data_IF_021923440344
#
_entry.id   IF_021923440344
#
_cell.length_a   1.000
_cell.length_b   1.000
_cell.length_c   1.000
_cell.angle_alpha   90.00
_cell.angle_beta   90.00
_cell.angle_gamma   90.00
#
_symmetry.space_group_name_H-M   'P 1'
#
loop_
_entity.id
_entity.type
_entity.pdbx_description
1 polymer ?
#
# COMPACT_ATOMS: atom_id res chain seq x y z
N UNK A 1 -4.71 4.81 11.88
CA UNK A 1 -3.45 5.29 11.86
C UNK A 1 -2.83 4.16 10.95
N UNK A 2 -1.70 4.74 10.29
CA UNK A 2 -1.42 4.26 8.70
C UNK A 2 0.42 5.03 8.75
N UNK A 3 1.19 4.43 7.56
CA UNK A 3 1.76 5.47 6.79
C UNK A 3 1.78 5.39 5.36
N UNK A 4 2.02 6.37 4.93
CA UNK A 4 2.53 6.82 3.47
C UNK A 4 3.55 7.47 2.85
N UNK A 5 3.87 6.65 1.91
CA UNK A 5 4.96 6.97 1.32
C UNK A 5 5.10 7.53 -0.67
N UNK A 6 5.40 8.63 -0.40
CA UNK A 6 5.30 9.60 -1.39
C UNK A 6 6.37 9.17 -2.33
N UNK A 7 6.71 8.76 -3.53
CA UNK A 7 7.59 8.60 -4.75
C UNK A 7 8.17 9.57 -5.49
N UNK A 8 8.95 10.35 -5.93
CA UNK A 8 9.32 11.70 -6.87
C UNK A 8 8.36 11.02 -8.31
N UNK A 9 8.87 10.02 -8.68
CA UNK A 9 8.08 9.57 -9.85
C UNK A 9 6.79 8.14 -10.41
N UNK A 10 6.00 8.49 -10.65
CA UNK A 10 4.85 6.85 -11.23
C UNK A 10 5.97 6.11 -11.56
N UNK A 11 6.61 4.85 -10.86
CA UNK A 11 7.10 3.86 -11.45
C UNK A 11 6.76 2.82 -10.33
N UNK A 12 7.04 0.96 -10.88
CA UNK A 12 6.94 -0.33 -10.61
C UNK A 12 7.57 0.11 -8.98
N UNK A 13 6.65 0.56 -7.96
CA UNK A 13 7.38 -0.19 -6.71
C UNK A 13 6.88 -0.94 -5.86
N UNK A 14 8.44 -1.39 -5.52
CA UNK A 14 8.26 -2.76 -4.70
C UNK A 14 8.27 -2.67 -3.01
N UNK A 15 7.44 -3.29 -2.36
CA UNK A 15 8.38 -3.28 -0.62
C UNK A 15 8.45 -5.11 -0.24
N UNK A 16 9.06 -5.13 0.75
CA UNK A 16 9.08 -6.41 1.71
C UNK A 16 8.62 -5.97 3.33
N UNK A 17 8.88 -6.88 3.81
CA UNK A 17 8.51 -7.03 5.36
C UNK A 17 9.77 -6.81 6.34
N UNK A 18 10.59 -6.95 5.71
CA UNK A 18 12.20 -7.49 6.26
C UNK A 18 12.48 -6.29 7.78
N UNK A 19 12.50 -6.93 8.57
CA UNK A 19 12.24 -6.24 10.03
C UNK A 19 10.96 -5.63 10.37
N UNK A 20 9.92 -6.10 9.76
CA UNK A 20 8.64 -5.32 10.46
C UNK A 20 8.37 -6.64 10.83
N UNK A 21 7.57 -5.85 12.13
CA UNK A 21 6.87 -7.43 13.55
C UNK A 21 5.49 -7.39 13.01
N UNK A 22 4.57 -6.40 12.43
CA UNK A 22 3.12 -6.31 12.74
C UNK A 22 3.03 -6.68 10.99
N UNK A 23 1.80 -7.68 10.89
CA UNK A 23 1.37 -7.80 9.48
C UNK A 23 0.41 -6.51 8.69
N UNK A 24 0.35 -6.06 7.77
CA UNK A 24 0.44 -4.95 7.15
C UNK A 24 -0.53 -5.20 5.82
N UNK A 25 -1.87 -3.95 5.48
CA UNK A 25 -1.83 -4.52 4.11
C UNK A 25 -0.91 -3.28 3.19
N UNK A 26 -0.24 -3.80 2.40
CA UNK A 26 0.50 -2.93 1.24
C UNK A 26 -0.69 -2.31 0.34
N UNK A 27 -1.05 -1.15 0.11
CA UNK A 27 -1.73 -0.74 -0.86
C UNK A 27 -0.93 0.14 -1.82
N UNK A 28 -0.74 -0.02 -2.97
CA UNK A 28 -0.28 0.72 -4.07
C UNK A 28 -1.03 1.80 -4.90
N UNK A 29 -0.58 2.68 -5.34
CA UNK A 29 -1.80 3.97 -5.64
C UNK A 29 -0.78 4.64 -6.44
N UNK A 30 -1.92 4.70 -7.94
CA UNK A 30 -1.39 5.54 -9.29
C UNK A 30 -1.25 6.56 -9.07
N UNK A 31 -1.04 7.84 -9.45
CA UNK A 31 -0.91 9.54 -9.65
C UNK A 31 -1.78 9.88 -9.84
N UNK A 32 -3.14 9.43 -10.24
CA UNK A 32 -4.69 9.46 -10.16
C UNK A 32 -5.20 8.69 -9.11
N UNK A 33 -4.82 8.80 -8.37
CA UNK A 33 -5.13 8.11 -6.73
C UNK A 33 -6.30 6.70 -6.73
N UNK A 34 -5.90 6.21 -7.70
CA UNK A 34 -6.48 4.70 -7.77
C UNK A 34 -5.37 3.91 -7.38
N UNK A 35 -6.43 3.19 -6.42
CA UNK A 35 -5.35 1.48 -6.28
C UNK A 35 -5.15 0.97 -7.47
N UNK A 36 -3.90 0.69 -7.68
CA UNK A 36 -3.62 -0.29 -8.48
C UNK A 36 -3.34 -1.85 -8.11
N UNK A 37 -2.84 -2.02 -6.80
CA UNK A 37 -2.27 -3.23 -6.51
C UNK A 37 -2.66 -3.35 -4.80
N UNK A 38 -3.16 -4.34 -3.82
CA UNK A 38 -3.16 -4.70 -2.48
C UNK A 38 -2.92 -5.79 -2.40
N UNK A 39 -1.46 -5.55 -1.30
CA UNK A 39 -0.97 -7.15 -0.40
C UNK A 39 -1.87 -7.08 0.88
N UNK A 40 -2.81 -8.12 1.08
CA UNK A 40 -3.14 -8.39 2.08
C UNK A 40 -2.40 -9.03 3.17
N UNK A 41 -2.62 -8.84 4.29
CA UNK A 41 -1.98 -10.19 5.63
C UNK A 41 -0.54 -10.23 5.23
N UNK A 42 -0.01 -9.26 5.24
CA UNK A 42 1.69 -9.46 4.86
C UNK A 42 2.44 -9.56 5.75
N UNK A 43 3.02 -11.17 5.49
CA UNK A 43 3.92 -11.88 6.50
C UNK A 43 5.20 -11.38 7.25
N UNK A 44 5.51 -11.04 8.81
CA UNK A 44 6.19 -10.27 9.22
C UNK A 44 7.31 -11.02 9.30
N UNK A 45 8.44 -10.00 9.10
CA UNK A 45 10.78 -10.50 8.69
C UNK A 45 10.21 -10.92 7.25
N UNK A 46 9.46 -11.05 6.54
CA UNK A 46 9.53 -11.85 4.74
C UNK A 46 10.25 -10.82 4.31
N UNK A 47 11.35 -11.50 3.16
CA UNK A 47 11.65 -11.25 2.51
C UNK A 47 11.75 -11.12 1.35
N UNK A 48 10.38 -11.80 0.94
CA UNK A 48 9.55 -12.05 -0.45
C UNK A 48 9.49 -10.27 -0.77
N UNK A 49 9.56 -10.10 -2.47
CA UNK A 49 9.28 -8.85 -3.37
C UNK A 49 7.72 -8.90 -3.15
N UNK A 50 7.15 -7.59 -3.15
CA UNK A 50 5.81 -7.28 -3.19
C UNK A 50 5.73 -6.17 -4.47
N UNK A 51 6.02 -6.72 -5.67
CA UNK A 51 5.31 -5.52 -6.53
C UNK A 51 4.29 -4.75 -6.72
N UNK A 52 4.15 -4.12 -6.74
CA UNK A 52 2.93 -3.19 -6.99
C UNK A 52 2.58 -3.13 -8.86
N UNK A 53 3.49 -4.33 -9.80
CA UNK A 53 2.84 -4.79 -11.12
C UNK A 53 2.42 -3.61 -12.00
N UNK A 54 2.19 -2.53 -11.64
CA UNK A 54 1.56 -1.32 -12.33
C UNK A 54 2.07 -0.11 -11.74
N UNK A 55 2.21 0.93 -12.63
CA UNK A 55 3.12 2.58 -12.20
C UNK A 55 2.33 2.48 -10.82
N UNK A 56 3.26 3.19 -9.71
CA UNK A 56 2.32 3.33 -8.75
C UNK A 56 3.64 5.01 -8.00
N UNK A 57 2.52 5.90 -7.45
CA UNK A 57 3.35 7.03 -7.18
C UNK A 57 3.40 6.90 -5.58
N UNK A 58 2.35 6.48 -4.90
CA UNK A 58 2.31 6.23 -3.66
C UNK A 58 1.52 5.01 -2.58
N UNK A 59 2.35 4.28 -2.16
CA UNK A 59 2.01 3.46 -1.07
C UNK A 59 1.78 3.84 0.13
N UNK A 60 0.31 3.00 0.26
CA UNK A 60 0.25 3.66 2.16
C UNK A 60 -0.30 1.77 2.74
N UNK A 61 0.48 1.86 4.18
CA UNK A 61 0.49 0.44 4.65
C UNK A 61 -0.05 0.67 5.86
N UNK A 62 -1.32 0.12 5.92
CA UNK A 62 -1.57 -0.30 7.07
C UNK A 62 -1.70 -1.54 8.11
N UNK A 63 -2.43 -1.38 9.29
CA UNK A 63 -2.65 -2.51 9.50
C UNK A 63 -3.27 -4.11 9.09
N UNK A 64 -3.00 -5.30 8.81
CA UNK A 64 -3.18 -6.23 8.31
C UNK A 64 -4.90 -6.01 8.93
N UNK A 65 -5.88 -6.50 7.51
CA UNK A 65 -7.19 -6.76 7.82
C UNK A 65 -8.04 -5.79 7.57
N UNK A 66 -7.44 -4.57 7.93
CA UNK A 66 -8.27 -3.78 7.25
C UNK A 66 -8.97 -3.24 6.14
N UNK A 67 -8.12 -3.23 4.80
CA UNK A 67 -8.51 -3.73 3.52
C UNK A 67 -10.14 -4.33 3.48
N UNK A 68 -9.92 -5.79 4.03
CA UNK A 68 -11.05 -6.62 3.90
C UNK A 68 -11.83 -6.17 4.64
N UNK A 69 -12.15 -5.39 6.48
CA UNK A 69 -13.17 -5.29 7.15
C UNK A 69 -13.64 -3.66 6.63
N UNK A 70 -12.84 -3.08 5.86
CA UNK A 70 -13.58 -2.21 5.07
C UNK A 70 -13.87 -2.10 3.45
N UNK A 71 -13.95 -3.19 3.25
CA UNK A 71 -14.14 -3.81 1.40
C UNK A 71 -13.62 -2.58 0.74
N UNK A 72 -12.06 -2.24 1.10
CA UNK A 72 -11.42 -1.46 0.02
C UNK A 72 -10.71 -2.68 -0.93
N UNK A 73 -10.61 -2.32 -2.29
CA UNK A 73 -10.33 -3.11 -3.38
C UNK A 73 -9.24 -2.38 -4.34
N UNK A 74 -9.22 -3.21 -4.84
CA UNK A 74 -8.23 -2.74 -6.52
C UNK A 74 -9.10 -2.04 -7.32
N UNK A 75 -8.90 -0.64 -8.09
CA UNK A 75 -9.81 0.20 -8.53
C UNK A 75 -10.51 1.29 -7.78
N UNK A 76 -10.29 1.40 -6.34
CA UNK A 76 -10.99 2.31 -5.57
C UNK A 76 -10.00 3.47 -5.70
N UNK A 77 -10.70 4.61 -5.29
CA UNK A 77 -9.85 5.71 -5.08
C UNK A 77 -9.28 6.05 -3.64
N UNK A 78 -8.50 6.61 -3.75
CA UNK A 78 -8.09 7.12 -2.48
C UNK A 78 -8.09 8.96 -2.31
N UNK A 79 -8.36 9.58 -1.42
CA UNK A 79 -8.94 10.88 -1.14
C UNK A 79 -8.15 11.01 0.20
N UNK A 80 -7.17 12.26 0.14
CA UNK A 80 -6.31 13.14 0.93
C UNK A 80 -6.49 14.51 1.50
N UNK A 81 -6.59 14.26 2.97
CA UNK A 81 -7.36 15.60 3.19
C UNK A 81 -6.57 15.84 4.94
N UNK A 82 -5.76 16.55 4.14
CA UNK A 82 -4.94 17.08 5.12
C UNK A 82 -5.63 17.78 6.88
N UNK A 83 -5.35 17.05 7.87
CA UNK A 83 -5.91 17.76 8.87
C UNK A 83 -5.44 18.99 9.01
N UNK A 84 -6.19 20.22 9.49
CA UNK A 84 -5.67 21.78 9.80
C UNK A 84 -4.86 21.35 10.92
#
# INVERSE_FOLDING_TARGET
EGMIFLFPNEEIQSFWMRNTKLPLDIIYVDKDFKIVKIYRNTTPFSTVSLPSNKPSKYVVEINAGLTEKYNINEGDKIEFKPSK
#
